data_IF_406749882232
#
_entry.id   IF_406749882232
#
_cell.length_a   1.000
_cell.length_b   1.000
_cell.length_c   1.000
_cell.angle_alpha   90.00
_cell.angle_beta   90.00
_cell.angle_gamma   90.00
#
_symmetry.space_group_name_H-M   'P 1'
#
loop_
_entity.id
_entity.type
_entity.pdbx_description
1 polymer ?
#
# COMPACT_ATOMS: atom_id res chain seq x y z
N UNK A 1 -4.86 -20.43 -9.39
CA UNK A 1 -3.85 -19.09 -8.45
C UNK A 1 -5.44 -18.71 -8.68
N UNK A 2 -5.23 -18.06 -6.73
CA UNK A 2 -6.93 -17.75 -6.66
C UNK A 2 -6.94 -16.11 -6.82
N UNK A 3 -7.06 -15.48 -7.70
CA UNK A 3 -7.80 -14.32 -8.46
C UNK A 3 -8.18 -13.33 -6.83
N UNK A 4 -9.41 -13.89 -6.27
CA UNK A 4 -10.50 -13.22 -5.19
C UNK A 4 -9.44 -12.90 -4.27
N UNK A 5 -8.42 -13.53 -4.01
CA UNK A 5 -7.58 -13.00 -2.85
C UNK A 5 -6.85 -11.85 -3.46
N UNK A 6 -6.55 -11.27 -4.49
CA UNK A 6 -5.40 -10.49 -4.56
C UNK A 6 -6.84 -9.48 -4.51
N UNK A 7 -7.80 -9.19 -5.09
CA UNK A 7 -9.00 -8.47 -5.47
C UNK A 7 -9.21 -7.89 -3.95
N UNK A 8 -9.50 -8.99 -3.26
CA UNK A 8 -9.75 -8.88 -1.57
C UNK A 8 -9.03 -7.82 -0.97
N UNK A 9 -7.75 -8.26 -1.01
CA UNK A 9 -6.58 -7.75 -0.39
C UNK A 9 -6.29 -6.18 -0.81
N UNK A 10 -6.51 -5.93 -2.39
CA UNK A 10 -6.32 -4.48 -2.97
C UNK A 10 -7.37 -4.00 -2.48
N UNK A 11 -8.58 -4.27 -2.52
CA UNK A 11 -9.72 -3.86 -2.53
C UNK A 11 -9.79 -3.02 -0.16
N UNK A 12 -9.13 -3.79 0.07
CA UNK A 12 -8.90 -3.38 1.71
C UNK A 12 -8.11 -3.06 1.95
N UNK A 13 -6.64 -2.86 0.86
CA UNK A 13 -5.87 -1.74 0.98
C UNK A 13 -6.50 -0.31 0.47
N UNK A 14 -7.00 -0.23 -0.52
CA UNK A 14 -7.72 0.86 -0.84
C UNK A 14 -8.29 1.41 0.58
N UNK A 15 -9.34 0.81 1.01
CA UNK A 15 -9.97 1.03 2.68
C UNK A 15 -9.17 1.66 3.40
N UNK A 16 -7.94 1.02 3.65
CA UNK A 16 -7.35 1.51 4.77
C UNK A 16 -6.26 2.76 4.04
N UNK A 17 -6.37 3.05 2.93
CA UNK A 17 -5.37 4.28 2.35
C UNK A 17 -6.61 5.14 2.63
N UNK A 18 -7.37 5.19 1.90
CA UNK A 18 -8.75 6.06 2.26
C UNK A 18 -8.65 6.74 3.74
N UNK A 19 -8.82 6.20 4.30
CA UNK A 19 -8.56 6.12 5.62
C UNK A 19 -7.00 6.98 6.42
N UNK A 20 -6.03 6.40 5.80
CA UNK A 20 -5.21 7.14 5.41
C UNK A 20 -4.62 8.44 5.25
N UNK A 21 -5.53 8.76 4.14
CA UNK A 21 -5.75 10.09 4.13
C UNK A 21 -6.76 11.38 4.13
N UNK A 22 -7.31 10.40 4.61
CA UNK A 22 -8.44 11.52 5.35
C UNK A 22 -7.73 11.71 6.75
N UNK A 23 -6.62 10.77 7.81
CA UNK A 23 -5.72 11.54 8.45
C UNK A 23 -4.56 12.79 7.68
N UNK A 24 -3.99 11.93 6.63
CA UNK A 24 -3.24 13.03 5.97
C UNK A 24 -3.88 14.60 6.09
N UNK A 25 -5.19 14.74 5.50
CA UNK A 25 -5.81 15.61 5.79
C UNK A 25 -6.02 16.61 6.65
N UNK A 26 -6.24 16.24 8.10
CA UNK A 26 -6.13 16.32 9.05
C UNK A 26 -4.89 17.94 9.70
N UNK A 27 -5.81 18.66 10.06
CA UNK A 27 -4.93 20.23 10.41
C UNK A 27 -4.22 19.08 11.74
N UNK A 28 -2.81 20.03 12.07
CA UNK A 28 -1.84 19.62 13.10
C UNK A 28 -1.03 18.38 12.85
N UNK A 29 -1.26 17.67 11.93
CA UNK A 29 -0.27 16.75 11.44
C UNK A 29 0.93 17.09 10.96
N UNK A 30 2.27 16.64 11.63
CA UNK A 30 3.46 17.30 11.49
C UNK A 30 4.01 16.74 9.92
N UNK A 31 4.35 17.93 9.26
CA UNK A 31 5.04 17.78 7.93
C UNK A 31 5.86 16.48 7.67
N UNK A 32 6.67 16.38 9.09
CA UNK A 32 7.59 15.00 8.53
C UNK A 32 6.50 13.61 8.61
N UNK A 33 5.24 13.79 9.18
CA UNK A 33 4.15 12.40 9.27
C UNK A 33 3.80 12.49 7.59
N UNK A 34 3.55 13.73 7.10
CA UNK A 34 3.05 13.57 5.66
C UNK A 34 3.62 13.33 4.79
N UNK A 35 4.99 14.33 4.76
CA UNK A 35 6.07 13.56 3.67
C UNK A 35 6.65 11.89 3.70
N UNK A 36 6.63 11.10 4.62
CA UNK A 36 6.67 9.79 5.34
C UNK A 36 5.64 9.23 4.27
N UNK A 37 4.66 9.68 4.58
CA UNK A 37 2.87 9.11 3.78
C UNK A 37 3.32 9.16 2.73
N UNK A 38 3.60 10.46 1.95
CA UNK A 38 3.51 10.60 0.40
C UNK A 38 5.13 9.60 -0.33
N UNK A 39 5.76 10.02 0.39
CA UNK A 39 7.42 8.97 0.36
C UNK A 39 6.93 7.17 0.35
N UNK A 40 6.12 6.72 0.90
CA UNK A 40 5.63 5.47 1.02
C UNK A 40 4.76 5.06 0.08
N UNK A 41 3.29 5.90 -0.29
CA UNK A 41 2.71 5.59 -1.04
C UNK A 41 3.37 5.79 -2.49
N UNK A 42 3.74 6.53 -2.53
CA UNK A 42 4.78 6.25 -4.12
C UNK A 42 5.53 5.29 -4.17
N UNK A 43 6.30 5.10 -3.45
CA UNK A 43 7.26 3.45 -3.50
C UNK A 43 6.18 2.40 -3.61
N UNK A 44 5.34 2.34 -2.49
CA UNK A 44 4.38 1.06 -2.80
C UNK A 44 3.78 1.13 -4.37
N UNK A 45 3.05 2.17 -4.27
CA UNK A 45 2.49 2.15 -5.90
C UNK A 45 3.58 1.98 -7.20
N UNK A 46 4.98 2.50 -7.18
CA UNK A 46 5.80 1.58 -7.80
C UNK A 46 6.48 0.16 -7.98
N UNK A 47 6.25 -0.44 -6.89
CA UNK A 47 6.40 -1.75 -7.04
C UNK A 47 5.19 -2.68 -7.40
N UNK A 48 4.20 -2.16 -6.84
CA UNK A 48 3.01 -2.60 -7.70
C UNK A 48 3.10 -2.77 -9.23
N UNK A 49 3.19 -1.31 -9.30
CA UNK A 49 2.85 -1.29 -11.47
C UNK A 49 4.10 -2.07 -11.64
N UNK A 50 5.33 -2.45 -11.20
CA UNK A 50 6.58 -2.82 -11.96
C UNK A 50 5.91 -4.43 -11.65
N UNK A 51 5.14 -4.73 -10.80
CA UNK A 51 4.98 -6.08 -10.83
C UNK A 51 3.95 -6.01 -12.32
N UNK A 52 3.12 -5.77 -12.28
CA UNK A 52 1.94 -5.43 -13.39
C UNK A 52 2.78 -5.38 -14.88
N UNK A 53 3.80 -4.42 -15.13
CA UNK A 53 4.69 -4.17 -16.29
C UNK A 53 5.30 -5.59 -16.08
N UNK A 54 6.12 -6.21 -15.25
CA UNK A 54 6.75 -7.80 -15.70
C UNK A 54 5.80 -8.43 -16.02
N UNK A 55 4.75 -8.69 -15.70
CA UNK A 55 3.77 -9.60 -15.83
C UNK A 55 3.17 -9.78 -17.45
N UNK A 56 3.15 -8.23 -18.08
CA UNK A 56 3.36 -8.32 -19.43
C UNK A 56 4.00 -8.81 -20.34
N UNK A 57 5.55 -8.79 -20.21
CA UNK A 57 6.53 -9.00 -20.41
C UNK A 57 7.04 -10.03 -20.52
N UNK A 58 6.39 -11.14 -19.96
CA UNK A 58 6.78 -12.73 -19.38
C UNK A 58 5.40 -13.73 -20.04
N UNK A 59 5.51 -14.86 -20.64
CA UNK A 59 5.34 -15.82 -20.67
C UNK A 59 5.36 -16.97 -19.70
N UNK A 60 5.97 -16.69 -19.29
CA UNK A 60 6.24 -18.05 -18.18
C UNK A 60 5.37 -17.87 -17.08
N UNK A 61 4.72 -18.83 -17.02
CA UNK A 61 3.48 -18.77 -15.90
C UNK A 61 3.91 -19.06 -14.61
N UNK A 62 5.24 -19.57 -14.09
CA UNK A 62 5.80 -19.72 -13.19
C UNK A 62 6.06 -17.97 -12.46
N UNK A 63 6.90 -17.79 -13.45
CA UNK A 63 7.50 -16.05 -13.26
C UNK A 63 5.75 -15.48 -13.02
N UNK A 64 5.02 -15.17 -13.73
CA UNK A 64 3.43 -14.69 -13.55
C UNK A 64 3.33 -14.76 -11.59
N UNK A 65 3.21 -16.62 -11.51
CA UNK A 65 2.62 -16.93 -10.29
C UNK A 65 3.57 -16.23 -9.07
N UNK A 66 4.83 -15.69 -9.53
CA UNK A 66 5.65 -15.35 -8.34
C UNK A 66 5.57 -14.02 -8.51
N UNK A 67 5.15 -13.19 -9.55
CA UNK A 67 4.49 -12.07 -9.57
C UNK A 67 3.47 -11.67 -8.67
N UNK A 68 2.43 -12.16 -8.66
CA UNK A 68 1.61 -12.05 -8.13
C UNK A 68 1.18 -12.46 -6.60
N UNK A 69 2.65 -13.48 -6.27
CA UNK A 69 2.60 -13.54 -4.51
C UNK A 69 3.52 -12.08 -4.26
N UNK A 70 4.54 -11.18 -4.88
CA UNK A 70 5.11 -10.59 -4.84
C UNK A 70 4.18 -9.26 -4.68
N UNK A 71 2.41 -9.34 -5.24
CA UNK A 71 1.60 -8.40 -5.49
C UNK A 71 1.17 -8.59 -4.09
N UNK A 72 0.49 -9.61 -3.92
CA UNK A 72 -0.02 -10.14 -2.74
C UNK A 72 0.83 -9.67 -1.55
N UNK A 73 2.12 -9.34 -1.13
CA UNK A 73 2.88 -9.46 0.11
C UNK A 73 3.29 -7.34 -0.19
N UNK A 74 3.45 -6.99 -1.09
CA UNK A 74 3.51 -5.95 -1.24
C UNK A 74 2.36 -4.96 -0.53
N UNK A 75 0.58 -5.41 -1.26
CA UNK A 75 -0.21 -4.89 -0.29
C UNK A 75 -0.19 -5.42 0.97
N UNK A 76 -0.07 -6.35 1.23
CA UNK A 76 -0.17 -6.47 2.82
C UNK A 76 0.92 -5.43 3.75
N UNK A 77 2.44 -5.62 3.40
CA UNK A 77 3.17 -4.40 3.56
C UNK A 77 2.94 -3.09 3.78
N UNK A 78 2.12 -2.59 2.63
CA UNK A 78 1.02 -1.37 2.88
C UNK A 78 -0.01 -1.34 3.62
N UNK A 79 -0.91 -2.24 3.59
CA UNK A 79 -1.97 -2.35 4.55
C UNK A 79 -1.24 -1.98 6.22
N UNK A 80 -0.31 -2.49 6.63
CA UNK A 80 0.50 -2.56 7.70
C UNK A 80 0.99 -1.37 8.16
N UNK A 81 1.86 -0.96 6.97
CA UNK A 81 2.40 0.31 7.25
C UNK A 81 1.93 1.59 7.25
N UNK A 82 0.45 1.52 6.81
CA UNK A 82 -0.60 2.83 6.72
C UNK A 82 -1.28 2.68 7.99
N UNK A 83 -1.90 1.52 8.64
CA UNK A 83 -2.23 1.26 9.88
C UNK A 83 -1.42 2.22 10.85
N UNK A 84 -0.17 1.65 10.80
CA UNK A 84 0.90 1.83 11.77
C UNK A 84 1.09 3.29 11.35
N UNK A 85 1.15 4.06 10.23
CA UNK A 85 1.18 5.76 9.97
C UNK A 85 0.02 6.29 10.73
N UNK A 86 -1.24 5.83 10.72
CA UNK A 86 -2.86 6.64 11.20
C UNK A 86 -2.05 5.99 12.58
N UNK A 87 -2.33 5.41 13.60
CA UNK A 87 -1.65 5.04 15.00
C UNK A 87 -0.81 6.91 15.15
N UNK A 88 0.40 6.29 14.43
CA UNK A 88 1.17 7.67 14.56
C UNK A 88 0.50 9.23 14.91
N UNK A 89 -0.12 9.44 13.58
CA UNK A 89 -0.89 10.49 13.50
C UNK A 89 -1.87 10.83 14.89
N UNK A 90 -2.45 9.86 15.17
CA UNK A 90 -3.38 10.09 16.06
C UNK A 90 -2.66 10.12 17.39
N UNK A 91 -1.56 9.57 17.45
CA UNK A 91 -0.90 9.80 19.29
C UNK A 91 -0.18 11.22 18.73
N UNK A 92 0.68 12.25 17.68
CA UNK A 92 0.56 13.18 17.28
C UNK A 92 0.02 14.17 17.49
N UNK A 93 -1.61 14.20 17.48
CA UNK A 93 -2.57 15.34 17.70
C UNK A 93 -3.16 14.88 18.94
N UNK A 94 -3.04 14.35 19.54
CA UNK A 94 -2.88 13.77 20.76
C UNK A 94 -2.69 14.59 22.41
N UNK A 95 -1.50 14.98 21.76
CA UNK A 95 -0.14 16.07 22.62
C UNK A 95 -0.72 17.29 21.99
#
# INVERSE_FOLDING_TARGET
MDKSKLEELYNKMSLVHEKAQSAYQQEGVPSMLKNEFNNKVSQYNEMYENCEAMKLMTSKEETIDNLFNQQLEILNVRIKWELDWIKRVVASLAK
#
